data_IF_063896922331
#
_entry.id   IF_063896922331
#
_cell.length_a   1.000
_cell.length_b   1.000
_cell.length_c   1.000
_cell.angle_alpha   90.00
_cell.angle_beta   90.00
_cell.angle_gamma   90.00
#
_symmetry.space_group_name_H-M   'P 1'
#
loop_
_entity.id
_entity.type
_entity.pdbx_description
1 polymer ?
#
# COMPACT_ATOMS: atom_id res chain seq x y z
N UNK A 1 -5.87 -15.06 12.17
CA UNK A 1 -4.60 -14.53 11.71
C UNK A 1 -5.11 -13.28 10.51
N UNK A 2 -4.81 -11.79 10.84
CA UNK A 2 -4.71 -10.65 10.20
C UNK A 2 -4.05 -10.69 8.57
N UNK A 3 -4.32 -9.90 7.78
CA UNK A 3 -3.19 -9.69 6.68
C UNK A 3 -3.09 -8.35 6.90
N UNK A 4 -1.49 -7.82 6.82
CA UNK A 4 -1.48 -6.72 6.60
C UNK A 4 -0.83 -6.30 5.26
N UNK A 5 -2.16 -5.55 4.28
CA UNK A 5 -1.12 -5.75 2.40
C UNK A 5 -0.30 -4.47 2.51
N UNK A 6 0.83 -4.29 2.33
CA UNK A 6 1.41 -3.23 1.87
C UNK A 6 1.68 -3.54 0.52
N UNK A 7 1.40 -1.91 -0.21
CA UNK A 7 1.10 -1.48 -1.04
C UNK A 7 2.17 -0.57 -1.48
N UNK A 8 3.09 -0.74 -2.46
CA UNK A 8 4.69 -0.32 -2.57
C UNK A 8 4.57 0.16 -3.98
N UNK A 9 5.06 1.34 -3.89
CA UNK A 9 4.79 2.59 -5.64
C UNK A 9 5.76 3.65 -5.13
N UNK A 10 6.46 3.48 -7.04
CA UNK A 10 7.68 4.25 -7.03
C UNK A 10 8.02 5.07 -8.16
N UNK A 11 6.76 5.58 -8.88
CA UNK A 11 6.45 5.59 -9.96
C UNK A 11 7.91 6.30 -10.51
N UNK A 12 7.52 6.18 -12.22
CA UNK A 12 8.56 7.12 -13.32
C UNK A 12 8.49 8.68 -13.43
N UNK A 13 9.76 9.38 -13.03
CA UNK A 13 9.58 10.87 -13.05
C UNK A 13 9.24 11.48 -11.49
N UNK A 14 8.96 10.65 -10.38
CA UNK A 14 9.53 10.89 -9.31
C UNK A 14 11.22 10.58 -8.41
N UNK A 15 11.09 11.12 -7.34
CA UNK A 15 12.18 10.64 -6.92
C UNK A 15 12.48 9.09 -6.07
N UNK A 16 13.51 8.77 -6.42
CA UNK A 16 13.56 7.30 -6.03
C UNK A 16 14.04 7.12 -4.32
N UNK A 17 12.65 6.12 -4.10
CA UNK A 17 12.77 5.90 -2.85
C UNK A 17 13.19 4.68 -2.37
N UNK A 18 14.29 4.51 -1.60
CA UNK A 18 14.63 2.96 -1.17
C UNK A 18 13.23 2.13 -0.01
N UNK A 19 12.39 1.77 -1.38
CA UNK A 19 11.13 0.86 -0.31
C UNK A 19 11.56 -0.16 0.08
N UNK A 20 12.58 -1.07 -0.42
CA UNK A 20 13.12 -2.52 -0.03
C UNK A 20 13.57 -2.34 1.57
N UNK A 21 14.34 -1.24 1.86
CA UNK A 21 14.62 -0.25 3.88
C UNK A 21 13.43 -0.77 4.45
N UNK A 22 12.32 0.40 3.70
CA UNK A 22 11.55 0.55 4.77
C UNK A 22 10.04 -0.66 4.92
N UNK A 23 10.28 -1.52 3.88
CA UNK A 23 9.54 -2.96 3.82
C UNK A 23 10.24 -3.92 4.40
N UNK A 24 11.67 -4.12 4.70
CA UNK A 24 12.83 -4.88 5.51
C UNK A 24 12.23 -4.55 7.20
N UNK A 25 12.19 -3.01 7.53
CA UNK A 25 12.01 -2.29 8.98
C UNK A 25 10.78 -2.58 9.27
N UNK A 26 9.82 -2.57 8.35
CA UNK A 26 8.26 -3.26 8.66
C UNK A 26 8.58 -4.57 9.14
N UNK A 27 9.06 -5.75 8.18
CA UNK A 27 9.08 -7.04 8.77
C UNK A 27 10.17 -7.41 10.35
N UNK A 28 10.89 -6.70 10.28
CA UNK A 28 11.68 -6.90 11.27
C UNK A 28 10.80 -6.51 12.49
N UNK A 29 10.12 -5.32 12.41
CA UNK A 29 9.53 -4.45 13.78
C UNK A 29 8.38 -5.58 13.90
N UNK A 30 7.67 -6.27 13.33
CA UNK A 30 6.45 -7.24 13.35
C UNK A 30 7.02 -8.44 13.77
N UNK A 31 8.47 -9.32 13.66
CA UNK A 31 8.94 -10.23 13.83
C UNK A 31 9.40 -9.95 15.51
N UNK A 32 10.05 -8.87 15.66
CA UNK A 32 10.22 -8.60 17.21
C UNK A 32 9.11 -8.23 18.07
N UNK A 33 7.73 -8.08 17.58
CA UNK A 33 6.91 -7.82 18.28
C UNK A 33 5.86 -8.99 18.86
N UNK A 34 5.59 -8.79 20.22
CA UNK A 34 5.38 -10.20 21.24
C UNK A 34 3.63 -11.27 19.91
N UNK A 35 3.23 -10.48 19.23
CA UNK A 35 1.76 -10.69 18.39
C UNK A 35 2.46 -11.02 17.21
N UNK A 36 3.56 -11.27 17.16
CA UNK A 36 4.08 -11.36 15.56
C UNK A 36 3.45 -12.61 14.84
N UNK A 37 3.05 -13.55 15.44
CA UNK A 37 2.15 -14.51 15.03
C UNK A 37 0.58 -14.51 14.59
N UNK A 38 0.09 -13.27 15.18
CA UNK A 38 -1.18 -12.84 14.67
C UNK A 38 -1.26 -12.34 13.48
N UNK A 39 -0.15 -12.28 12.60
CA UNK A 39 -0.17 -11.37 11.34
C UNK A 39 0.90 -11.86 10.29
N UNK A 40 0.40 -11.78 9.43
CA UNK A 40 1.00 -12.17 8.08
C UNK A 40 1.51 -10.69 7.24
N UNK A 41 2.40 -10.89 6.72
CA UNK A 41 2.91 -9.74 5.48
C UNK A 41 2.21 -9.98 4.21
N UNK A 42 1.34 -9.71 3.27
CA UNK A 42 1.32 -9.41 1.84
C UNK A 42 1.96 -8.43 1.05
N UNK A 43 2.89 -8.16 0.46
CA UNK A 43 3.61 -7.00 -0.32
C UNK A 43 2.98 -7.66 -1.76
N UNK A 44 2.54 -6.27 -1.80
CA UNK A 44 2.45 -5.88 -3.94
C UNK A 44 3.22 -4.68 -3.94
N UNK A 45 3.89 -4.78 -5.32
CA UNK A 45 4.66 -3.56 -5.77
C UNK A 45 3.93 -3.11 -7.34
N UNK A 46 4.57 -1.57 -7.89
CA UNK A 46 3.75 -1.11 -9.07
C UNK A 46 2.25 -1.41 -9.17
N UNK A 47 1.66 -0.70 -7.94
CA UNK A 47 0.17 -0.85 -8.11
C UNK A 47 -0.55 0.33 -8.66
N UNK A 48 -0.92 0.30 -9.40
CA UNK A 48 -1.88 0.80 -10.28
C UNK A 48 -3.13 0.92 -9.24
N UNK A 49 -3.89 2.40 -9.80
CA UNK A 49 -4.52 2.58 -8.96
C UNK A 49 -6.24 1.61 -9.55
N UNK A 50 -6.27 1.33 -10.34
CA UNK A 50 -7.17 0.37 -11.19
C UNK A 50 -6.95 -1.40 -10.01
N UNK A 51 -5.62 -1.86 -9.44
CA UNK A 51 -5.43 -2.87 -9.18
C UNK A 51 -5.95 -2.62 -7.48
N UNK A 52 -5.87 -1.88 -7.16
CA UNK A 52 -6.01 -1.52 -6.08
C UNK A 52 -7.56 -2.45 -5.23
N UNK A 53 -8.61 -2.24 -5.99
CA UNK A 53 -9.69 -2.70 -5.67
C UNK A 53 -9.86 -4.25 -5.98
N UNK A 54 -9.24 -4.68 -6.98
CA UNK A 54 -8.93 -6.38 -7.55
C UNK A 54 -8.12 -6.85 -6.05
N UNK A 55 -7.06 -6.16 -5.20
CA UNK A 55 -6.13 -6.59 -4.50
C UNK A 55 -6.73 -6.98 -3.23
N UNK A 56 -8.09 -5.75 -3.02
CA UNK A 56 -8.41 -5.39 -1.57
C UNK A 56 -9.65 -6.79 -1.95
N UNK A 57 -9.83 -7.19 -2.87
CA UNK A 57 -10.95 -8.56 -3.13
C UNK A 57 -10.29 -9.85 -3.08
N UNK A 58 -9.13 -9.88 -3.17
CA UNK A 58 -8.02 -10.87 -3.28
C UNK A 58 -7.63 -11.35 -2.14
N UNK A 59 -7.04 -10.31 -1.00
CA UNK A 59 -6.19 -10.47 -0.51
C UNK A 59 -6.90 -10.21 1.00
N UNK A 60 -7.92 -9.26 1.00
CA UNK A 60 -8.99 -9.16 1.53
C UNK A 60 -8.34 -9.01 3.57
N UNK A 61 -7.42 -7.77 3.42
CA UNK A 61 -6.74 -7.36 4.41
C UNK A 61 -7.22 -6.78 5.38
N UNK A 62 -7.17 -6.90 6.97
CA UNK A 62 -7.37 -6.05 7.75
C UNK A 62 -6.37 -4.75 8.01
N UNK A 63 -5.55 -4.56 7.84
CA UNK A 63 -4.59 -3.25 7.66
C UNK A 63 -3.87 -3.42 6.39
N UNK A 64 -4.63 -1.95 5.73
CA UNK A 64 -3.52 -1.57 4.02
C UNK A 64 -2.52 -0.56 4.61
N UNK A 65 -1.71 -0.82 4.17
CA UNK A 65 0.18 -0.06 3.87
C UNK A 65 0.52 0.60 2.80
N UNK A 66 0.60 1.70 3.03
CA UNK A 66 0.94 2.11 1.60
C UNK A 66 2.88 2.89 1.83
N UNK A 67 3.51 2.31 1.06
CA UNK A 67 4.90 2.84 1.01
C UNK A 67 5.08 3.62 -0.20
N UNK A 68 5.70 4.69 -0.51
CA UNK A 68 5.73 5.53 -1.40
C UNK A 68 5.53 6.65 -1.25
N UNK A 69 5.23 7.37 -2.86
CA UNK A 69 5.02 8.91 -2.42
C UNK A 69 3.30 9.43 -2.25
N UNK A 70 3.60 10.58 -1.55
CA UNK A 70 2.36 11.21 -0.58
C UNK A 70 2.65 12.65 -1.23
N UNK A 71 1.25 13.25 -1.52
CA UNK A 71 0.95 14.52 -1.41
C UNK A 71 0.63 15.58 -0.21
N UNK A 72 0.83 15.49 0.77
CA UNK A 72 0.13 15.58 1.91
C UNK A 72 -1.49 15.39 2.12
N UNK A 73 -2.23 16.01 2.59
CA UNK A 73 -3.51 15.58 2.85
C UNK A 73 -4.62 15.53 1.41
N UNK A 74 -3.78 15.83 0.35
CA UNK A 74 -4.73 15.39 -1.71
C UNK A 74 -4.31 14.40 -2.11
N UNK A 75 -3.47 13.41 -1.19
CA UNK A 75 -3.82 12.24 -1.60
C UNK A 75 -2.31 11.44 -1.80
N UNK A 76 -1.76 9.80 -2.25
CA UNK A 76 -1.18 9.33 -2.43
C UNK A 76 -0.80 9.15 -4.09
N UNK A 77 0.68 9.27 -4.69
CA UNK A 77 1.20 9.17 -6.08
C UNK A 77 1.37 7.73 -6.08
N UNK A 78 0.46 7.32 -7.20
CA UNK A 78 0.45 5.69 -7.29
C UNK A 78 1.05 5.89 -9.07
N UNK A 79 0.82 4.46 -9.42
CA UNK A 79 1.93 4.24 -10.42
C UNK A 79 0.42 3.90 -12.01
N UNK A 80 0.43 4.85 -12.90
CA UNK A 80 -0.68 4.62 -13.77
C UNK A 80 0.02 3.60 -14.52
N UNK A 81 -0.86 3.42 -16.07
CA UNK A 81 -0.18 2.63 -16.92
C UNK A 81 0.58 2.45 -17.79
N UNK A 82 1.29 3.71 -17.85
CA UNK A 82 2.36 4.27 -18.26
C UNK A 82 3.65 4.33 -17.84
N UNK A 83 3.55 3.75 -16.49
CA UNK A 83 4.25 3.47 -15.15
C UNK A 83 4.92 4.92 -14.88
N UNK A 84 3.61 6.26 -14.93
CA UNK A 84 4.07 7.51 -14.66
C UNK A 84 3.30 7.63 -12.97
N UNK A 85 3.49 9.01 -12.51
CA UNK A 85 3.20 9.44 -11.70
C UNK A 85 1.89 9.60 -11.59
N UNK A 86 0.89 9.76 -10.68
CA UNK A 86 -0.99 9.80 -10.58
C UNK A 86 -1.64 9.87 -9.40
N UNK A 87 -1.65 10.99 -8.66
CA UNK A 87 -2.14 11.05 -8.20
C UNK A 87 -3.58 10.67 -7.61
N UNK A 88 -3.99 9.76 -6.63
CA UNK A 88 -5.07 9.46 -6.28
C UNK A 88 -5.51 9.75 -4.87
N UNK A 89 -6.72 10.84 -5.01
CA UNK A 89 -7.23 11.29 -4.07
C UNK A 89 -7.28 10.70 -2.94
N UNK A 90 -7.18 11.53 -1.56
CA UNK A 90 -7.63 11.09 -0.07
C UNK A 90 -9.19 10.79 0.14
N UNK A 91 -9.81 11.43 -0.91
CA UNK A 91 -11.42 11.21 -1.33
C UNK A 91 -11.91 10.34 -1.80
N UNK A 92 -11.00 9.89 -2.98
CA UNK A 92 -11.22 8.75 -3.66
C UNK A 92 -10.82 7.31 -3.20
N UNK A 93 -9.68 7.39 -2.11
CA UNK A 93 -9.27 6.25 -1.31
C UNK A 93 -10.33 6.11 -0.26
N UNK A 94 -10.87 7.17 0.09
CA UNK A 94 -11.82 6.55 1.40
C UNK A 94 -13.26 6.02 0.57
N UNK A 95 -13.43 6.79 0.20
CA UNK A 95 -14.79 5.77 -1.17
C UNK A 95 -14.41 4.60 -1.33
N UNK A 96 -13.12 3.99 -1.79
CA UNK A 96 -12.64 2.70 -2.28
C UNK A 96 -12.62 1.75 -1.03
N UNK A 97 -12.09 2.31 0.83
CA UNK A 97 -12.08 1.75 1.76
C UNK A 97 -14.03 1.44 2.18
N UNK A 98 -14.67 2.58 2.16
CA UNK A 98 -15.68 2.22 2.59
C UNK A 98 -16.44 1.46 2.00
N UNK A 99 -16.51 0.93 0.55
CA UNK A 99 -16.72 -0.60 -0.40
C UNK A 99 -16.23 -1.64 1.37
N UNK A 100 -15.43 -1.76 1.40
CA UNK A 100 -14.88 -3.05 2.21
C UNK A 100 -15.02 -2.73 3.90
N UNK A 101 -15.67 -1.59 4.11
CA UNK A 101 -15.90 -1.38 5.55
C UNK A 101 -16.70 -2.42 6.85
N UNK A 102 -16.89 -3.52 6.09
CA UNK A 102 -17.81 -4.07 6.46
C UNK A 102 -17.17 -5.66 8.01
#
# INVERSE_FOLDING_TARGET
MKTILILASNPNGTSVLDLDREIRDIREGLRRSQNCDQFHIELRGAVRPIDLRRLLLEVKPQIVHFCGHGDGEDGLILEDDDGKAQLVKSDELARLFEIFAD
#
